data_IF_088859188241
#
_entry.id   IF_088859188241
#
_cell.length_a   1.000
_cell.length_b   1.000
_cell.length_c   1.000
_cell.angle_alpha   90.00
_cell.angle_beta   90.00
_cell.angle_gamma   90.00
#
_symmetry.space_group_name_H-M   'P 1'
#
loop_
_entity.id
_entity.type
_entity.pdbx_description
1 polymer ?
#
# COMPACT_ATOMS: atom_id res chain seq x y z
N UNK A 1 19.05 -5.89 6.35
CA UNK A 1 18.71 -4.44 6.62
C UNK A 1 17.48 -4.36 7.45
N UNK A 2 17.34 -2.89 8.13
CA UNK A 2 15.50 -3.22 8.99
C UNK A 2 14.74 -2.62 8.67
N UNK A 3 15.09 -2.60 7.02
CA UNK A 3 13.73 -2.13 6.14
C UNK A 3 13.33 -0.85 6.20
N UNK A 4 13.80 0.01 6.49
CA UNK A 4 13.95 1.67 6.53
C UNK A 4 13.81 1.96 5.32
N UNK A 5 13.06 3.51 4.78
CA UNK A 5 13.05 3.78 3.61
C UNK A 5 13.50 5.07 3.51
N UNK A 6 14.11 5.51 2.51
CA UNK A 6 15.37 6.70 2.78
C UNK A 6 13.78 7.87 2.21
N UNK A 7 14.35 8.81 3.41
CA UNK A 7 12.90 9.85 3.91
C UNK A 7 12.90 10.77 2.33
N UNK A 8 13.45 10.89 1.20
CA UNK A 8 13.46 11.52 0.11
C UNK A 8 13.05 10.29 -1.10
N UNK A 9 12.51 9.06 -0.58
CA UNK A 9 11.76 8.11 -1.76
C UNK A 9 10.73 8.78 -2.06
N UNK A 10 10.43 8.97 -3.20
CA UNK A 10 10.03 9.61 -4.38
C UNK A 10 8.04 9.29 -4.38
N UNK A 11 8.32 7.79 -3.82
CA UNK A 11 6.57 6.61 -3.93
C UNK A 11 6.17 7.14 -2.53
N UNK A 12 7.34 7.54 -1.04
CA UNK A 12 6.53 8.23 0.07
C UNK A 12 5.03 9.08 0.38
N UNK A 13 5.32 10.35 -0.67
CA UNK A 13 4.28 10.89 -0.69
C UNK A 13 2.96 10.25 -1.06
N UNK A 14 2.75 9.40 -2.04
CA UNK A 14 1.64 8.32 -2.27
C UNK A 14 0.95 7.61 -1.51
N UNK A 15 1.79 6.81 -0.57
CA UNK A 15 1.36 5.49 -0.11
C UNK A 15 0.30 5.92 0.87
N UNK A 16 -0.07 6.88 1.49
CA UNK A 16 -0.87 7.38 2.91
C UNK A 16 -1.89 7.26 1.88
N UNK A 17 -2.50 8.07 0.46
CA UNK A 17 -3.24 8.47 -0.31
C UNK A 17 -4.01 6.95 -0.80
N UNK A 18 -3.04 6.16 -1.09
CA UNK A 18 -3.01 5.09 -1.80
C UNK A 18 -3.84 3.85 -0.44
N UNK A 19 -3.35 3.64 0.47
CA UNK A 19 -3.56 2.98 1.53
C UNK A 19 -5.20 2.81 1.59
N UNK A 20 -5.38 4.59 1.62
CA UNK A 20 -6.29 5.21 2.12
C UNK A 20 -7.96 4.87 0.87
N UNK A 21 -7.10 5.17 -0.29
CA UNK A 21 -8.31 4.81 -1.62
C UNK A 21 -8.32 3.48 -1.80
N UNK A 22 -7.83 2.33 -1.35
CA UNK A 22 -8.16 1.06 -1.25
C UNK A 22 -9.38 0.79 -0.74
N UNK A 23 -9.93 1.51 1.02
CA UNK A 23 -10.66 1.61 1.70
C UNK A 23 -11.97 2.02 0.71
N UNK A 24 -12.12 2.72 -0.21
CA UNK A 24 -12.98 3.68 -1.31
C UNK A 24 -12.97 3.14 -2.22
N UNK A 25 -12.43 2.48 -2.54
CA UNK A 25 -12.19 2.38 -4.44
C UNK A 25 -12.91 0.44 -4.60
N UNK A 26 -12.13 -0.61 -3.57
CA UNK A 26 -12.44 -1.61 -3.61
C UNK A 26 -13.88 -1.69 -3.13
N UNK A 27 -14.50 -1.19 -2.57
CA UNK A 27 -16.20 -1.83 -2.84
C UNK A 27 -16.83 -1.52 -3.95
N UNK A 28 -16.05 0.14 -4.55
CA UNK A 28 -16.91 0.38 -5.71
C UNK A 28 -16.65 -0.44 -7.08
N UNK A 29 -15.31 -1.21 -7.05
CA UNK A 29 -15.06 -1.74 -8.52
C UNK A 29 -15.14 -3.54 -7.92
N UNK A 30 -15.27 -3.74 -6.91
CA UNK A 30 -14.80 -5.37 -6.56
C UNK A 30 -16.29 -5.91 -5.48
N UNK A 31 -17.41 -4.65 -5.15
CA UNK A 31 -18.17 -4.89 -4.13
C UNK A 31 -17.54 -5.23 -2.63
N UNK A 32 -16.40 -5.38 -2.60
CA UNK A 32 -15.72 -5.94 -1.52
C UNK A 32 -15.14 -4.94 -0.42
N UNK A 33 -15.40 -5.36 0.36
CA UNK A 33 -14.44 -4.27 1.75
C UNK A 33 -13.18 -4.48 1.59
N UNK A 34 -12.40 -3.51 1.81
CA UNK A 34 -10.82 -4.23 1.94
C UNK A 34 -10.47 -4.29 3.21
N UNK A 35 -10.42 -5.55 4.08
CA UNK A 35 -9.85 -6.16 5.19
C UNK A 35 -8.52 -6.01 5.07
N UNK A 36 -8.26 -6.11 6.79
CA UNK A 36 -6.52 -6.26 6.85
C UNK A 36 -6.42 -7.49 6.31
N UNK A 37 -6.63 -8.26 5.73
CA UNK A 37 -6.04 -9.79 4.93
C UNK A 37 -5.95 -9.44 3.82
N UNK A 38 -6.36 -8.28 3.09
CA UNK A 38 -6.49 -7.44 1.20
C UNK A 38 -5.40 -6.72 1.92
N UNK A 39 -5.30 -5.77 2.87
CA UNK A 39 -4.45 -4.35 3.31
C UNK A 39 -3.04 -5.08 3.41
N UNK A 40 -2.53 -6.01 3.91
CA UNK A 40 -1.62 -6.49 4.40
C UNK A 40 -0.87 -7.32 2.80
N UNK A 41 -1.96 -8.22 2.31
CA UNK A 41 -1.10 -8.48 0.77
C UNK A 41 -0.98 -7.05 -0.29
N UNK A 42 -1.68 -6.53 -0.14
CA UNK A 42 -1.67 -5.04 -0.82
C UNK A 42 -0.17 -4.19 -0.41
N UNK A 43 0.18 -4.48 0.85
CA UNK A 43 1.49 -3.65 1.22
C UNK A 43 2.26 -4.61 0.82
N UNK A 44 2.37 -5.77 0.98
CA UNK A 44 3.28 -6.86 0.39
C UNK A 44 3.29 -6.96 -1.08
N UNK A 45 2.87 -7.09 -1.93
CA UNK A 45 2.42 -7.19 -2.97
C UNK A 45 3.06 -6.13 -4.06
N UNK A 46 2.62 -4.77 -3.63
CA UNK A 46 2.44 -3.41 -4.13
C UNK A 46 3.31 -2.51 -3.49
N UNK A 47 3.23 -2.02 -2.00
CA UNK A 47 3.68 -0.79 -1.64
C UNK A 47 5.27 -1.38 -1.36
N UNK A 48 5.65 -2.53 -0.51
CA UNK A 48 7.30 -2.38 -0.37
C UNK A 48 8.19 -3.21 -1.62
N UNK A 49 7.70 -3.40 -2.47
CA UNK A 49 8.03 -3.78 -3.99
C UNK A 49 8.84 -2.38 -4.68
N UNK A 50 7.29 -1.23 -4.65
CA UNK A 50 7.55 -0.01 -5.23
C UNK A 50 8.27 1.00 -4.29
N UNK A 51 8.62 0.70 -2.81
CA UNK A 51 9.86 1.19 -2.13
C UNK A 51 10.95 0.19 -2.06
N UNK A 52 11.15 -0.39 -3.44
CA UNK A 52 12.91 -1.58 -3.20
C UNK A 52 12.61 -2.29 -1.66
N UNK A 53 11.79 -3.26 -1.19
CA UNK A 53 11.76 -3.57 -0.05
C UNK A 53 11.74 -4.88 -0.21
N UNK A 54 12.09 -5.97 0.17
CA UNK A 54 11.73 -7.48 -0.53
C UNK A 54 10.05 -7.61 0.23
#
# INVERSE_FOLDING_TARGET
DRGEVPAGHPALEYVPAQLFGMLRMRPVLEGKQADAAYLVRFVEAVVLPALGLP
#
